data_IF_005235328950
#
_entry.id   IF_005235328950
#
_cell.length_a   1.000
_cell.length_b   1.000
_cell.length_c   1.000
_cell.angle_alpha   90.00
_cell.angle_beta   90.00
_cell.angle_gamma   90.00
#
_symmetry.space_group_name_H-M   'P 1'
#
loop_
_entity.id
_entity.type
_entity.pdbx_description
1 polymer ?
#
# COMPACT_ATOMS: atom_id res chain seq x y z
N UNK A 1 -26.80 -2.42 -21.05
CA UNK A 1 -26.50 -1.98 -19.73
C UNK A 1 -25.19 -2.81 -19.63
N UNK A 2 -24.38 -2.06 -19.17
CA UNK A 2 -23.00 -2.68 -19.33
C UNK A 2 -22.71 -3.51 -17.87
N UNK A 3 -22.53 -4.54 -18.08
CA UNK A 3 -22.52 -5.96 -16.97
C UNK A 3 -21.41 -5.96 -15.79
N UNK A 4 -20.62 -4.37 -15.94
CA UNK A 4 -19.58 -4.32 -15.09
C UNK A 4 -20.03 -3.68 -13.95
N UNK A 5 -21.15 -2.50 -14.63
CA UNK A 5 -21.50 -1.90 -13.30
C UNK A 5 -22.68 -2.70 -12.53
N UNK A 6 -22.93 -3.76 -12.61
CA UNK A 6 -23.78 -4.63 -12.09
C UNK A 6 -22.76 -5.19 -10.95
N UNK A 7 -22.04 -5.41 -10.78
CA UNK A 7 -21.30 -5.70 -9.44
C UNK A 7 -20.76 -4.89 -8.63
N UNK A 8 -20.65 -3.64 -8.66
CA UNK A 8 -20.38 -2.19 -7.89
C UNK A 8 -21.94 -2.14 -7.28
N UNK A 9 -23.15 -2.22 -8.10
CA UNK A 9 -23.67 -1.79 -7.76
C UNK A 9 -24.34 -2.62 -6.73
N UNK A 10 -24.73 -3.57 -6.67
CA UNK A 10 -25.48 -5.16 -6.02
C UNK A 10 -25.85 -4.74 -4.49
N UNK A 11 -25.11 -4.01 -3.96
CA UNK A 11 -24.69 -4.03 -2.62
C UNK A 11 -24.59 -2.03 -1.73
N UNK A 12 -25.43 -1.51 -2.91
CA UNK A 12 -26.02 -0.30 -2.77
C UNK A 12 -27.28 0.15 -2.00
N UNK A 13 -27.18 0.11 -0.82
CA UNK A 13 -28.55 0.22 0.57
C UNK A 13 -28.41 2.32 0.27
N UNK A 14 -29.87 2.25 -0.29
CA UNK A 14 -30.65 3.79 -0.22
C UNK A 14 -30.30 3.79 1.36
N UNK A 15 -30.65 5.05 1.60
CA UNK A 15 -30.62 6.08 3.20
C UNK A 15 -32.31 5.89 3.78
N UNK A 16 -32.55 5.18 4.71
CA UNK A 16 -34.11 4.07 5.04
C UNK A 16 -34.49 3.06 4.63
N UNK A 17 -33.49 2.15 3.96
CA UNK A 17 -33.77 0.95 3.42
C UNK A 17 -33.53 -0.38 4.73
N UNK A 18 -33.72 0.30 6.18
CA UNK A 18 -33.63 -0.68 7.31
C UNK A 18 -32.38 -1.26 7.07
N UNK A 19 -31.17 -1.88 5.77
CA UNK A 19 -30.29 -2.22 5.91
C UNK A 19 -29.11 -1.31 5.97
N UNK A 20 -29.08 -0.56 6.74
CA UNK A 20 -28.07 0.80 6.93
C UNK A 20 -27.76 0.73 8.42
N UNK A 21 -26.97 -0.71 8.82
CA UNK A 21 -26.18 -1.06 9.96
C UNK A 21 -25.07 -0.69 9.20
N UNK A 22 -24.32 0.90 9.12
CA UNK A 22 -23.04 0.96 8.49
C UNK A 22 -22.28 1.50 9.27
N UNK A 23 -21.84 -0.26 9.80
CA UNK A 23 -20.58 -0.20 11.02
C UNK A 23 -19.55 1.28 10.20
N UNK A 24 -19.19 2.10 10.89
CA UNK A 24 -18.14 3.45 10.42
C UNK A 24 -17.10 3.31 10.99
N UNK A 25 -16.75 2.01 12.13
CA UNK A 25 -15.25 1.34 11.80
C UNK A 25 -14.71 0.95 10.49
N UNK A 26 -15.35 0.22 9.05
CA UNK A 26 -15.26 0.08 8.12
C UNK A 26 -14.07 1.67 7.52
N UNK A 27 -14.72 2.54 7.92
CA UNK A 27 -14.03 4.07 7.47
C UNK A 27 -13.18 4.20 8.38
N UNK A 28 -13.00 5.03 9.64
CA UNK A 28 -12.07 4.82 11.07
C UNK A 28 -10.65 4.08 10.74
N UNK A 29 -11.26 2.83 10.32
CA UNK A 29 -9.82 1.61 10.37
C UNK A 29 -9.41 2.09 8.48
N UNK A 30 -9.75 2.56 7.77
CA UNK A 30 -8.98 3.38 6.29
C UNK A 30 -8.30 3.90 6.75
N UNK A 31 -8.26 4.93 7.71
CA UNK A 31 -7.04 6.58 8.20
C UNK A 31 -6.44 6.26 9.17
N UNK A 32 -6.93 4.64 10.47
CA UNK A 32 -6.49 4.61 11.46
C UNK A 32 -5.19 3.50 11.63
N UNK A 33 -3.94 4.07 11.93
CA UNK A 33 -2.99 3.45 12.45
C UNK A 33 -2.86 2.15 12.71
N UNK A 34 -3.79 1.98 13.48
CA UNK A 34 -3.80 0.37 14.32
C UNK A 34 -4.79 -0.35 14.09
N UNK A 35 -4.74 -0.82 12.72
CA UNK A 35 -5.45 -1.56 12.02
C UNK A 35 -5.08 -2.44 10.83
N UNK A 36 -4.17 -4.27 11.58
CA UNK A 36 -3.64 -4.69 10.46
C UNK A 36 -4.98 -5.11 9.44
N UNK A 37 -5.19 -4.64 8.36
CA UNK A 37 -5.94 -5.22 7.23
C UNK A 37 -5.01 -6.30 6.57
N UNK A 38 -5.33 -7.30 5.87
CA UNK A 38 -4.36 -8.27 5.17
C UNK A 38 -3.54 -7.49 3.81
N UNK A 39 -2.65 -7.00 4.50
CA UNK A 39 -1.38 -6.56 3.91
C UNK A 39 -0.57 -7.65 3.41
N UNK A 40 -0.78 -8.09 2.22
CA UNK A 40 -0.44 -9.48 1.91
C UNK A 40 1.35 -9.28 1.48
N UNK A 41 1.78 -7.88 2.03
CA UNK A 41 2.90 -7.26 2.05
C UNK A 41 3.82 -7.20 2.99
N UNK A 42 5.05 -6.28 3.07
CA UNK A 42 5.79 -5.73 4.38
C UNK A 42 4.78 -4.62 4.82
N UNK A 43 4.05 -4.47 6.11
CA UNK A 43 3.67 -3.52 7.02
C UNK A 43 3.98 -1.90 7.30
N UNK A 44 5.57 -1.70 7.13
CA UNK A 44 5.96 -1.05 7.55
C UNK A 44 6.14 -0.19 6.47
N UNK A 45 6.44 -1.07 5.38
CA UNK A 45 6.59 -0.30 3.66
C UNK A 45 5.01 0.36 2.96
N UNK A 46 4.34 -0.47 3.44
CA UNK A 46 2.84 -0.01 3.23
C UNK A 46 2.55 1.24 4.11
N UNK A 47 3.07 1.29 5.28
CA UNK A 47 2.75 2.12 5.75
C UNK A 47 3.71 3.54 5.36
N UNK A 48 4.97 3.53 5.06
CA UNK A 48 5.59 4.62 4.47
C UNK A 48 5.10 5.19 3.41
N UNK A 49 4.40 4.29 2.47
CA UNK A 49 4.20 5.02 0.81
C UNK A 49 2.50 5.83 1.97
N UNK A 50 1.72 4.98 2.10
CA UNK A 50 0.52 5.63 2.56
C UNK A 50 0.86 7.14 3.08
N UNK A 51 1.98 7.04 4.34
CA UNK A 51 2.12 7.97 4.98
C UNK A 51 2.75 9.54 4.03
N UNK A 52 3.79 9.07 3.42
CA UNK A 52 4.83 9.75 2.72
C UNK A 52 4.68 10.02 1.24
N UNK A 53 4.29 9.13 0.63
CA UNK A 53 3.88 8.54 -0.88
C UNK A 53 3.00 9.29 -1.55
N UNK A 54 1.57 8.87 -1.08
CA UNK A 54 0.08 8.69 -1.27
C UNK A 54 -0.40 8.12 -0.67
N UNK A 55 -1.83 8.84 0.30
CA UNK A 55 -3.06 7.75 0.58
C UNK A 55 -3.34 7.06 -0.30
N UNK A 56 -4.53 6.13 0.15
CA UNK A 56 -5.35 4.94 -0.45
C UNK A 56 -5.94 5.78 -1.32
N UNK A 57 -7.01 6.62 -0.58
CA UNK A 57 -7.97 7.67 -1.37
C UNK A 57 -6.92 8.84 -2.46
N UNK A 58 -5.88 9.16 -2.57
CA UNK A 58 -5.12 9.92 -3.64
C UNK A 58 -4.94 9.00 -4.42
N UNK A 59 -4.57 8.17 -4.05
CA UNK A 59 -4.31 6.46 -5.50
C UNK A 59 -5.58 6.46 -6.63
N UNK A 60 -6.69 5.95 -5.14
CA UNK A 60 -8.28 5.45 -5.71
C UNK A 60 -8.43 6.52 -6.63
N UNK A 61 -8.22 8.48 -6.29
CA UNK A 61 -9.34 9.19 -7.04
C UNK A 61 -8.14 9.42 -8.22
N UNK A 62 -6.67 9.31 -8.29
CA UNK A 62 -6.05 9.00 -9.19
C UNK A 62 -6.71 8.38 -10.34
N UNK A 63 -6.93 7.11 -10.22
CA UNK A 63 -7.36 5.88 -10.88
C UNK A 63 -8.53 6.52 -11.69
N UNK A 64 -9.31 6.69 -10.66
CA UNK A 64 -10.80 7.32 -11.14
C UNK A 64 -10.61 8.37 -12.16
N UNK A 65 -9.80 8.96 -12.18
CA UNK A 65 -9.78 10.41 -12.93
C UNK A 65 -9.15 9.40 -14.18
N UNK A 66 -8.19 8.93 -14.27
CA UNK A 66 -7.66 8.27 -16.03
C UNK A 66 -9.08 7.29 -16.48
N UNK A 67 -9.81 7.23 -15.61
CA UNK A 67 -11.04 6.11 -16.30
C UNK A 67 -11.69 6.96 -16.61
N UNK A 68 -11.99 8.11 -16.19
CA UNK A 68 -12.86 9.15 -16.36
C UNK A 68 -12.68 10.11 -17.78
N UNK A 69 -11.19 10.24 -17.80
CA UNK A 69 -10.36 10.79 -19.35
C UNK A 69 -10.54 9.64 -20.34
N UNK A 70 -10.42 8.26 -20.03
CA UNK A 70 -10.75 7.38 -20.88
C UNK A 70 -12.06 7.12 -21.23
N UNK A 71 -13.07 7.27 -20.45
CA UNK A 71 -14.27 7.77 -21.36
C UNK A 71 -14.53 8.01 -21.81
N UNK A 72 -14.11 9.59 -21.69
CA UNK A 72 -14.68 10.94 -22.23
C UNK A 72 -14.37 10.97 -23.32
N UNK A 73 -12.59 10.02 -23.65
CA UNK A 73 -11.51 10.55 -25.13
C UNK A 73 -11.40 12.07 -24.37
N UNK A 74 -11.26 11.96 -22.99
CA UNK A 74 -10.37 13.53 -22.81
C UNK A 74 -9.37 13.67 -23.11
N UNK A 75 -8.41 14.58 -23.37
CA UNK A 75 -7.24 14.50 -23.21
C UNK A 75 -6.51 15.23 -22.39
N UNK A 76 -6.26 15.10 -21.11
CA UNK A 76 -6.13 15.63 -19.65
C UNK A 76 -5.15 14.60 -19.05
N UNK A 77 -4.07 15.16 -18.08
CA UNK A 77 -3.22 14.59 -17.71
C UNK A 77 -2.97 13.96 -16.71
N UNK A 78 -3.88 13.07 -16.19
CA UNK A 78 -3.95 12.01 -15.04
C UNK A 78 -3.57 11.02 -15.27
N UNK A 79 -3.40 10.48 -16.83
CA UNK A 79 -2.34 9.29 -17.04
C UNK A 79 -1.00 9.82 -16.70
N UNK A 80 -0.37 10.76 -17.26
CA UNK A 80 0.80 11.29 -16.44
C UNK A 80 1.03 11.55 -15.67
N UNK A 81 -0.04 11.77 -14.24
CA UNK A 81 0.22 11.96 -12.85
C UNK A 81 0.12 10.67 -12.34
N UNK A 82 -0.88 9.39 -12.79
CA UNK A 82 -0.96 8.64 -12.48
C UNK A 82 0.45 7.62 -12.78
N UNK A 83 1.30 8.02 -13.78
CA UNK A 83 2.57 7.16 -14.20
C UNK A 83 3.58 7.98 -12.98
N UNK A 84 3.32 8.96 -12.91
CA UNK A 84 4.17 9.62 -12.30
C UNK A 84 4.63 9.02 -10.04
N UNK A 85 2.51 8.90 -9.80
CA UNK A 85 2.58 8.05 -8.68
C UNK A 85 3.27 6.84 -8.53
N UNK A 86 3.10 5.74 -9.88
CA UNK A 86 3.60 4.91 -9.58
C UNK A 86 4.95 4.76 -10.08
N UNK A 87 5.84 5.26 -10.20
CA UNK A 87 7.22 5.95 -9.95
C UNK A 87 7.50 6.29 -8.53
N UNK A 88 7.10 6.48 -7.99
CA UNK A 88 7.21 7.18 -6.40
C UNK A 88 7.12 5.94 -5.87
N UNK A 89 6.05 5.35 -5.65
CA UNK A 89 5.76 3.90 -5.42
C UNK A 89 7.10 3.22 -4.97
N UNK A 90 7.43 2.85 -6.52
CA UNK A 90 8.45 2.28 -6.98
C UNK A 90 9.57 2.71 -6.04
N UNK A 91 10.12 4.01 -6.22
CA UNK A 91 11.48 4.16 -5.68
C UNK A 91 11.66 4.27 -4.25
N UNK A 92 9.99 4.26 -3.05
CA UNK A 92 10.26 4.43 -2.30
C UNK A 92 10.25 2.13 -1.80
N UNK A 93 9.53 1.75 -2.54
CA UNK A 93 10.13 0.06 -2.34
C UNK A 93 10.88 0.28 -3.17
N UNK A 94 12.18 0.37 -3.80
CA UNK A 94 13.79 0.30 -3.86
C UNK A 94 14.61 0.69 -2.59
N UNK A 95 14.05 2.05 -2.57
CA UNK A 95 15.00 2.80 -0.81
C UNK A 95 14.78 2.38 -0.05
N UNK A 96 13.65 1.14 0.30
CA UNK A 96 13.18 0.27 1.22
C UNK A 96 13.99 -1.00 1.00
N UNK A 97 13.94 -1.74 -0.13
CA UNK A 97 15.01 -2.99 0.12
C UNK A 97 16.79 -2.68 0.42
N UNK A 98 16.78 -1.64 0.06
CA UNK A 98 17.96 -0.80 0.19
C UNK A 98 18.53 -0.94 1.49
N UNK A 99 17.76 0.13 2.22
CA UNK A 99 17.54 0.28 3.71
C UNK A 99 18.09 -0.98 4.40
N UNK A 100 16.66 -2.25 4.21
CA UNK A 100 16.35 -3.38 4.77
C UNK A 100 17.91 -4.27 4.72
N UNK A 101 18.56 -4.16 3.83
CA UNK A 101 19.91 -4.91 2.86
C UNK A 101 21.09 -4.06 3.84
N UNK A 102 20.87 -3.06 4.35
CA UNK A 102 21.71 -2.03 4.80
C UNK A 102 21.91 -2.14 6.48
N UNK A 103 20.74 -2.45 6.94
CA UNK A 103 20.52 -2.66 8.98
C UNK A 103 21.00 -4.35 8.88
N UNK A 104 20.56 -5.26 7.69
CA UNK A 104 20.70 -6.53 8.03
C UNK A 104 22.15 -6.60 8.45
N UNK A 105 23.33 -6.00 7.25
CA UNK A 105 24.05 -6.02 7.09
C UNK A 105 25.43 -5.39 8.47
N UNK A 106 24.80 -4.09 8.88
CA UNK A 106 25.27 -3.43 9.77
C UNK A 106 24.83 -4.19 11.17
N UNK A 107 23.90 -5.25 11.03
CA UNK A 107 23.58 -5.85 12.21
C UNK A 107 24.65 -7.22 12.30
N UNK A 108 24.68 -7.97 11.30
CA UNK A 108 25.65 -8.94 11.42
C UNK A 108 27.06 -8.24 11.39
N UNK A 109 27.55 -7.36 11.30
CA UNK A 109 28.75 -6.49 11.49
C UNK A 109 28.91 -6.10 12.99
N UNK A 110 28.20 -6.29 13.59
CA UNK A 110 27.72 -6.19 15.08
C UNK A 110 27.48 -6.82 15.68
N UNK A 111 27.40 -8.23 14.95
CA UNK A 111 27.34 -9.42 15.47
C UNK A 111 28.93 -10.06 15.72
N UNK A 112 29.48 -10.00 14.66
CA UNK A 112 30.59 -10.79 14.04
C UNK A 112 31.70 -9.99 15.56
N UNK A 113 31.40 -8.85 15.68
CA UNK A 113 32.51 -7.80 16.19
C UNK A 113 31.82 -8.37 17.91
N UNK A 114 30.99 -8.00 18.19
CA UNK A 114 30.80 -8.85 20.00
C UNK A 114 30.43 -9.94 20.56
N UNK A 115 29.97 -10.70 19.35
CA UNK A 115 30.12 -12.41 19.73
C UNK A 115 30.13 -13.38 18.22
N UNK A 116 31.60 -13.25 18.08
CA UNK A 116 31.90 -14.26 16.94
C UNK A 116 31.42 -15.82 17.27
N UNK A 117 31.06 -16.43 18.01
CA UNK A 117 30.33 -17.75 18.23
C UNK A 117 29.16 -17.31 17.74
N UNK A 118 27.79 -16.44 18.37
CA UNK A 118 26.59 -16.21 17.93
C UNK A 118 26.76 -16.05 16.41
N UNK A 119 27.64 -15.33 16.35
CA UNK A 119 27.84 -15.45 14.54
C UNK A 119 27.80 -16.47 13.72
N UNK A 120 28.70 -17.09 14.13
CA UNK A 120 28.73 -18.23 13.39
C UNK A 120 27.80 -19.31 13.59
N UNK A 121 27.14 -19.80 14.67
CA UNK A 121 25.80 -19.92 15.05
C UNK A 121 24.89 -19.93 14.07
N UNK A 122 24.57 -18.12 13.88
CA UNK A 122 23.35 -17.82 13.20
C UNK A 122 24.09 -17.94 11.24
N UNK A 123 25.26 -17.93 11.00
CA UNK A 123 25.62 -18.74 9.19
C UNK A 123 25.31 -20.05 9.50
N UNK A 124 24.96 -20.79 10.49
CA UNK A 124 25.39 -22.12 10.04
C UNK A 124 23.77 -22.66 9.94
N UNK A 125 22.56 -22.18 10.98
CA UNK A 125 21.25 -22.17 11.17
C UNK A 125 20.87 -21.39 9.38
N UNK A 126 21.19 -20.33 8.85
CA UNK A 126 20.42 -19.70 7.98
C UNK A 126 21.12 -20.63 6.51
N UNK A 127 21.93 -21.64 6.30
CA UNK A 127 22.34 -22.31 5.38
C UNK A 127 21.58 -23.62 4.94
#
# INVERSE_FOLDING_TARGET
MNPWLSMWFKNIYWPLSGGVDQDISAWANLFSPQIDFNIAGNLNLEKNIVQNVASYGTQLSLLLKVVNELSQSSQTDAATELKGLVKKIDTAKELHKDKLYSEAKDALQALERYDPKAYQALLDNIK
#
